data_IF_206078859671
#
_entry.id   IF_206078859671
#
_cell.length_a   1.000
_cell.length_b   1.000
_cell.length_c   1.000
_cell.angle_alpha   90.00
_cell.angle_beta   90.00
_cell.angle_gamma   90.00
#
_symmetry.space_group_name_H-M   'P 1'
#
loop_
_entity.id
_entity.type
_entity.pdbx_description
1 polymer ?
#
# COMPACT_ATOMS: atom_id res chain seq x y z
N UNK A 1 18.78 -7.45 -3.75
CA UNK A 1 18.47 -7.05 -2.29
C UNK A 1 16.78 -7.30 -2.07
N UNK A 2 16.66 -7.45 -1.25
CA UNK A 2 14.86 -7.44 -1.01
C UNK A 2 14.42 -6.36 -0.12
N UNK A 3 13.80 -5.47 -1.05
CA UNK A 3 12.88 -4.34 -0.42
C UNK A 3 11.86 -4.54 0.28
N UNK A 4 11.12 -3.71 0.96
CA UNK A 4 9.95 -3.82 1.66
C UNK A 4 8.95 -4.05 1.00
N UNK A 5 9.19 -3.86 -0.13
CA UNK A 5 7.77 -4.09 -1.26
C UNK A 5 7.93 -5.49 -1.51
N UNK A 6 9.46 -6.28 -1.63
CA UNK A 6 9.35 -7.46 -2.15
C UNK A 6 9.19 -8.45 -1.18
N UNK A 7 8.91 -8.27 0.38
CA UNK A 7 8.93 -8.97 1.47
C UNK A 7 7.26 -8.72 1.55
N UNK A 8 6.08 -7.44 1.69
CA UNK A 8 5.02 -7.32 1.73
C UNK A 8 3.80 -7.76 0.67
N UNK A 9 5.12 -7.38 -0.55
CA UNK A 9 3.97 -8.70 -1.57
C UNK A 9 4.00 -9.86 -1.73
N UNK A 10 5.09 -10.62 -1.37
CA UNK A 10 5.54 -12.05 -1.07
C UNK A 10 4.49 -12.38 0.15
N UNK A 11 3.85 -11.52 1.04
CA UNK A 11 3.54 -12.32 2.20
C UNK A 11 2.14 -11.85 1.71
N UNK A 12 1.52 -11.57 1.13
CA UNK A 12 0.24 -11.53 0.64
C UNK A 12 0.38 -12.48 -0.49
N UNK A 13 0.85 -12.92 -1.39
CA UNK A 13 1.23 -14.06 -1.85
C UNK A 13 0.91 -15.20 -1.38
N UNK A 14 1.72 -15.41 -0.82
CA UNK A 14 2.03 -16.32 0.01
C UNK A 14 0.54 -16.64 0.81
N UNK A 15 -0.02 -16.16 1.42
CA UNK A 15 -1.44 -15.99 1.73
C UNK A 15 -2.59 -16.61 0.97
N UNK A 16 -2.19 -16.00 -0.08
CA UNK A 16 -3.29 -15.80 -1.32
C UNK A 16 -3.18 -17.91 -1.84
N UNK A 17 -1.83 -18.17 -1.93
CA UNK A 17 -1.69 -19.44 -2.60
C UNK A 17 -2.08 -20.50 -1.46
N UNK A 18 -2.00 -19.79 0.18
CA UNK A 18 -2.40 -21.32 1.28
C UNK A 18 -3.47 -21.11 1.25
N UNK A 19 -4.25 -20.09 1.11
CA UNK A 19 -6.02 -19.90 1.17
C UNK A 19 -6.67 -20.73 -0.13
N UNK A 20 -5.87 -20.66 -1.60
CA UNK A 20 -6.59 -21.48 -2.60
C UNK A 20 -6.64 -23.00 -2.30
N UNK A 21 -5.20 -23.48 -1.45
CA UNK A 21 -5.35 -24.50 -0.72
C UNK A 21 -6.10 -25.02 0.82
N UNK A 22 -7.30 -24.35 0.71
CA UNK A 22 -8.20 -24.51 1.76
C UNK A 22 -7.16 -24.29 3.22
N UNK A 23 -6.40 -23.34 3.13
CA UNK A 23 -5.40 -23.38 4.40
C UNK A 23 -5.76 -21.64 4.87
N UNK A 24 -6.33 -21.76 6.41
CA UNK A 24 -6.57 -20.11 6.72
C UNK A 24 -5.12 -19.65 6.68
N UNK A 25 -5.08 -18.40 5.81
CA UNK A 25 -4.15 -17.50 6.24
C UNK A 25 -4.28 -16.39 6.17
N UNK A 26 -3.65 -15.35 6.89
CA UNK A 26 -4.02 -13.84 7.07
C UNK A 26 -2.75 -12.96 6.92
N UNK A 27 -2.70 -11.68 6.16
CA UNK A 27 -2.02 -10.83 5.83
C UNK A 27 -1.94 -9.54 7.05
N UNK A 28 -0.89 -8.94 7.69
CA UNK A 28 -1.19 -7.68 8.43
C UNK A 28 0.52 -6.87 7.46
N UNK A 29 -0.09 -5.87 6.72
CA UNK A 29 0.95 -4.81 6.34
C UNK A 29 1.32 -3.72 7.81
N UNK A 30 1.92 -3.85 8.48
CA UNK A 30 2.00 -2.75 9.94
C UNK A 30 2.44 -1.69 9.16
N UNK A 31 1.77 -1.08 9.21
CA UNK A 31 1.78 1.01 9.25
C UNK A 31 2.50 0.66 7.48
N UNK A 32 2.55 -0.20 6.50
CA UNK A 32 3.02 -0.40 5.72
C UNK A 32 1.63 0.32 4.25
N UNK A 33 1.49 1.09 3.52
CA UNK A 33 0.54 1.78 2.53
C UNK A 33 0.95 1.80 1.44
N UNK A 34 2.43 1.56 1.12
CA UNK A 34 3.08 1.64 -0.40
C UNK A 34 2.57 1.01 -1.15
N UNK A 35 1.86 1.09 -2.70
CA UNK A 35 1.06 0.87 -3.71
C UNK A 35 1.64 -0.60 -3.93
N UNK A 36 2.69 -1.14 -3.75
CA UNK A 36 3.56 -2.76 -3.90
C UNK A 36 2.62 -3.56 -2.72
N UNK A 37 2.78 -2.97 -1.63
CA UNK A 37 2.06 -3.78 -0.51
C UNK A 37 0.57 -3.62 -0.28
N UNK A 38 0.05 -3.25 -1.59
CA UNK A 38 -1.47 -3.48 -1.31
C UNK A 38 -1.72 -4.62 -2.37
N UNK A 39 -2.99 -5.32 -1.98
CA UNK A 39 -3.49 -6.26 -2.81
C UNK A 39 -3.91 -5.88 -4.34
N UNK A 40 -4.80 -4.70 -4.59
CA UNK A 40 -4.94 -4.38 -5.47
C UNK A 40 -3.93 -3.92 -6.64
N UNK A 41 -2.63 -3.50 -6.36
CA UNK A 41 -1.32 -3.77 -7.00
C UNK A 41 -1.30 -5.01 -8.24
N UNK A 42 -1.17 -6.28 -7.21
CA UNK A 42 -1.18 -7.44 -7.47
C UNK A 42 -2.29 -8.26 -8.35
N UNK A 43 -3.22 -7.70 -8.26
CA UNK A 43 -4.84 -8.68 -8.43
C UNK A 43 -5.69 -7.52 -9.41
N UNK A 44 -5.61 -6.28 -9.18
CA UNK A 44 -6.79 -5.29 -9.88
C UNK A 44 -5.90 -5.26 -11.07
N UNK A 45 -7.08 -5.12 -12.19
CA UNK A 45 -6.36 -4.26 -13.32
C UNK A 45 -6.95 -2.97 -13.29
N UNK A 46 -6.14 -1.91 -13.50
CA UNK A 46 -6.34 -0.23 -13.17
C UNK A 46 -5.23 0.29 -13.86
N UNK A 47 -5.78 1.30 -14.84
CA UNK A 47 -5.01 2.34 -15.23
C UNK A 47 -5.43 3.97 -14.52
N UNK A 48 -4.40 5.11 -14.77
CA UNK A 48 -4.55 5.90 -14.13
C UNK A 48 -3.53 6.06 -13.24
N UNK A 49 -3.57 7.53 -12.49
CA UNK A 49 -3.08 8.35 -11.70
C UNK A 49 -3.26 7.91 -10.09
N UNK A 50 -2.85 6.81 -9.05
CA UNK A 50 -2.83 7.04 -8.24
C UNK A 50 -1.93 8.28 -6.80
N UNK A 51 -1.50 8.72 -7.36
CA UNK A 51 -1.05 9.85 -6.87
C UNK A 51 0.54 9.39 -5.84
N UNK A 52 0.14 9.73 -4.62
CA UNK A 52 1.46 9.17 -3.83
C UNK A 52 1.76 7.78 -3.85
N UNK A 53 2.98 7.41 -3.85
CA UNK A 53 2.78 5.78 -4.30
C UNK A 53 3.16 5.43 -2.87
N UNK A 54 3.04 6.25 -1.81
CA UNK A 54 3.56 5.81 -0.24
C UNK A 54 2.04 5.55 0.39
N UNK A 55 0.58 6.21 -0.31
CA UNK A 55 -0.36 6.56 -0.09
C UNK A 55 -1.45 6.69 -1.44
N UNK A 56 -1.32 5.31 -1.99
CA UNK A 56 -1.86 4.90 -3.25
C UNK A 56 -3.46 5.47 -2.87
N UNK A 57 -4.31 6.33 -3.70
CA UNK A 57 -5.39 6.71 -3.90
C UNK A 57 -6.26 5.66 -4.79
N UNK A 58 -6.81 4.47 -4.81
CA UNK A 58 -7.71 3.30 -5.06
C UNK A 58 -9.00 3.58 -5.60
N UNK A 59 -9.55 5.15 -5.16
CA UNK A 59 -10.66 5.72 -5.10
C UNK A 59 -10.70 6.43 -6.41
N UNK A 60 -9.65 6.52 -6.99
CA UNK A 60 -9.32 7.38 -8.09
C UNK A 60 -9.27 6.84 -9.21
N UNK A 61 -9.10 5.25 -9.70
CA UNK A 61 -9.28 4.21 -10.64
C UNK A 61 -10.51 3.29 -11.03
N UNK A 62 -10.67 3.11 -12.09
CA UNK A 62 -11.64 1.85 -11.88
C UNK A 62 -10.59 0.42 -11.19
N UNK A 63 -11.41 -0.22 -10.54
CA UNK A 63 -10.76 -1.87 -10.39
C UNK A 63 -11.27 -2.99 -10.80
N UNK A 64 -12.20 -2.51 -12.01
CA UNK A 64 -12.90 -3.97 -12.94
C UNK A 64 -13.90 -4.41 -11.69
N UNK A 65 -14.10 -4.10 -10.52
CA UNK A 65 -14.94 -4.68 -9.72
C UNK A 65 -13.98 -5.77 -8.93
N UNK A 66 -12.78 -5.66 -8.01
CA UNK A 66 -12.18 -6.06 -7.55
C UNK A 66 -12.39 -5.29 -6.46
N UNK A 67 -12.04 -6.54 -5.11
CA UNK A 67 -12.72 -5.47 -4.12
C UNK A 67 -11.27 -6.60 -2.88
N UNK A 68 -10.71 -5.90 -2.02
CA UNK A 68 -9.39 -6.03 -1.28
C UNK A 68 -9.88 -6.80 -0.26
N UNK A 69 -8.86 -8.04 -0.09
CA UNK A 69 -9.65 -9.52 0.92
C UNK A 69 -10.14 -9.25 2.09
N UNK A 70 -10.64 -9.96 2.30
CA UNK A 70 -11.09 -9.46 3.79
C UNK A 70 -9.58 -10.18 4.85
N UNK A 71 -9.33 -11.04 4.36
CA UNK A 71 -7.87 -11.72 4.95
C UNK A 71 -6.94 -10.82 5.23
N UNK A 72 -6.95 -9.51 4.62
CA UNK A 72 -5.58 -8.39 4.41
C UNK A 72 -6.18 -7.57 5.32
N UNK A 73 -4.92 -7.07 6.48
CA UNK A 73 -5.10 -5.77 7.43
C UNK A 73 -3.96 -4.84 6.70
N UNK A 74 -4.19 -3.68 6.24
CA UNK A 74 -3.08 -2.30 6.25
C UNK A 74 -3.52 -1.48 7.64
N UNK A 75 -2.12 -1.07 8.85
CA UNK A 75 -2.13 -0.13 9.47
C UNK A 75 -1.72 -0.47 10.93
N UNK A 76 -2.43 0.51 12.12
CA UNK A 76 -1.53 0.00 13.44
C UNK A 76 -1.78 -1.01 13.98
N UNK A 77 -1.20 -1.83 14.14
CA UNK A 77 -1.32 -3.43 14.42
C UNK A 77 -1.96 -4.09 15.29
N UNK A 78 -2.57 -2.80 16.45
CA UNK A 78 -3.91 -3.03 17.67
C UNK A 78 -4.94 -3.45 16.77
N UNK A 79 -5.25 -2.75 15.72
CA UNK A 79 -6.40 -2.73 14.70
C UNK A 79 -6.47 -3.33 13.66
N UNK A 80 -5.21 -4.03 13.29
CA UNK A 80 -5.05 -5.01 12.42
C UNK A 80 -5.19 -6.34 12.91
N UNK A 81 -5.11 -6.55 14.04
CA UNK A 81 -4.99 -7.73 14.96
C UNK A 81 -6.73 -8.08 15.28
N UNK A 82 -7.09 -6.81 15.60
CA UNK A 82 -8.60 -6.79 15.78
C UNK A 82 -9.36 -7.17 14.40
N UNK A 83 -9.44 -6.63 13.32
CA UNK A 83 -10.34 -6.72 12.20
C UNK A 83 -9.60 -8.11 12.01
N UNK A 84 -9.10 -9.13 12.13
CA UNK A 84 -8.47 -10.18 11.89
C UNK A 84 -9.38 -11.03 12.90
N UNK A 85 -9.41 -10.46 13.92
CA UNK A 85 -9.99 -11.43 15.31
C UNK A 85 -11.38 -11.64 14.93
N UNK A 86 -12.01 -10.29 14.62
CA UNK A 86 -13.18 -10.28 14.14
C UNK A 86 -13.76 -11.44 12.94
N UNK A 87 -12.71 -10.81 11.86
CA UNK A 87 -12.87 -11.91 10.98
C UNK A 87 -13.02 -13.82 10.61
N UNK A 88 -12.11 -14.16 11.38
CA UNK A 88 -12.03 -15.42 12.67
C UNK A 88 -13.23 -15.63 13.15
N UNK A 89 -13.85 -14.75 14.04
CA UNK A 89 -14.60 -15.20 14.47
C UNK A 89 -16.09 -14.60 14.17
N UNK A 90 -16.10 -14.66 12.61
CA UNK A 90 -17.41 -14.39 11.69
C UNK A 90 -18.56 -13.13 12.00
N UNK A 91 -17.61 -12.29 12.77
CA UNK A 91 -17.82 -11.16 13.16
C UNK A 91 -17.95 -9.80 12.50
N UNK A 92 -19.00 -10.06 11.13
CA UNK A 92 -18.24 -9.39 9.80
C UNK A 92 -18.62 -7.56 10.05
N UNK A 93 -19.39 -7.34 10.68
CA UNK A 93 -20.06 -6.03 11.20
C UNK A 93 -19.18 -5.47 11.98
N UNK A 94 -18.66 -5.99 12.93
CA UNK A 94 -17.26 -5.57 13.78
C UNK A 94 -16.02 -5.56 13.18
N UNK A 95 -16.38 -6.29 12.05
CA UNK A 95 -14.78 -6.27 10.98
C UNK A 95 -14.68 -4.96 10.18
N UNK A 96 -16.25 -4.92 9.59
CA UNK A 96 -16.34 -3.98 8.85
C UNK A 96 -15.99 -2.30 9.82
N UNK A 97 -16.42 -2.54 10.79
CA UNK A 97 -16.45 -0.80 11.48
C UNK A 97 -14.42 -0.82 11.99
N UNK A 98 -13.95 -1.77 12.17
CA UNK A 98 -12.56 -1.92 12.70
C UNK A 98 -11.63 -1.27 11.04
N UNK A 99 -12.12 -1.59 9.63
CA UNK A 99 -11.75 -1.57 8.71
C UNK A 99 -11.75 0.09 8.63
N UNK A 100 -12.74 0.59 8.82
CA UNK A 100 -13.47 2.01 8.43
C UNK A 100 -12.39 2.61 9.47
N UNK A 101 -12.05 1.98 10.54
CA UNK A 101 -11.00 2.74 11.62
C UNK A 101 -9.43 2.57 11.09
N UNK A 102 -9.19 1.56 10.40
CA UNK A 102 -8.20 1.64 9.54
C UNK A 102 -8.01 2.77 8.88
N UNK A 103 -8.97 2.91 7.76
CA UNK A 103 -9.15 3.90 6.95
C UNK A 103 -8.53 5.25 7.49
N UNK A 104 -9.45 5.34 8.54
CA UNK A 104 -8.93 6.76 9.30
C UNK A 104 -7.81 6.72 9.70
N UNK A 105 -7.17 5.82 10.52
CA UNK A 105 -6.03 5.92 10.76
C UNK A 105 -5.26 6.03 9.78
N UNK A 106 -5.08 5.73 8.18
CA UNK A 106 -4.16 5.60 7.20
C UNK A 106 -4.58 7.39 6.64
N UNK A 107 -5.82 7.28 6.96
CA UNK A 107 -5.77 9.01 6.28
C UNK A 107 -5.29 10.35 6.94
N UNK A 108 -5.41 9.52 8.44
CA UNK A 108 -4.33 10.67 9.74
C UNK A 108 -2.90 10.96 8.77
N UNK A 109 -2.01 9.55 9.05
CA UNK A 109 -0.99 9.58 8.35
C UNK A 109 -0.51 9.86 7.19
N UNK A 110 -1.65 10.14 6.57
CA UNK A 110 -0.88 10.60 4.91
C UNK A 110 -1.71 11.94 4.85
N UNK A 111 -2.21 13.26 5.41
CA UNK A 111 -2.12 14.10 5.57
C UNK A 111 -1.18 14.46 6.70
N UNK A 112 -0.35 13.74 7.51
CA UNK A 112 0.56 14.70 8.34
C UNK A 112 2.12 14.50 7.16
N UNK A 113 2.42 13.48 6.30
CA UNK A 113 2.83 13.29 5.59
C UNK A 113 3.38 14.51 4.24
N UNK A 114 1.90 14.37 4.18
CA UNK A 114 1.70 15.74 2.94
C UNK A 114 1.84 17.37 3.32
N UNK A 115 1.53 17.43 4.94
CA UNK A 115 2.18 18.64 5.73
C UNK A 115 3.25 18.91 5.80
N UNK A 116 3.70 17.77 5.32
CA UNK A 116 5.57 18.21 6.02
C UNK A 116 6.48 17.78 4.52
N UNK A 117 6.05 17.76 3.33
CA UNK A 117 6.72 17.57 2.17
C UNK A 117 7.05 19.38 1.88
N UNK A 118 6.45 20.00 2.70
CA UNK A 118 5.87 21.19 1.90
C UNK A 118 7.66 22.52 1.43
N UNK A 119 8.70 21.88 1.86
CA UNK A 119 10.00 22.29 1.09
C UNK A 119 10.87 21.24 0.34
N UNK A 120 11.52 21.08 -0.91
CA UNK A 120 12.46 20.25 -1.31
C UNK A 120 13.70 20.58 -0.60
N UNK A 121 14.54 19.66 -0.13
CA UNK A 121 15.71 19.72 0.47
C UNK A 121 16.84 19.85 -0.17
N UNK A 122 16.54 20.36 -1.98
CA UNK A 122 17.42 20.13 -2.79
C UNK A 122 17.56 21.56 -3.36
N UNK A 123 18.49 22.65 -3.53
CA UNK A 123 18.29 23.52 -4.46
C UNK A 123 18.04 23.41 -6.24
N UNK A 124 17.00 23.71 -6.63
CA UNK A 124 16.47 23.77 -8.12
C UNK A 124 18.16 23.59 -8.93
N UNK A 125 18.82 23.00 -9.65
CA UNK A 125 19.98 22.93 -10.35
C UNK A 125 19.86 23.69 -11.52
N UNK A 126 20.42 25.10 -11.47
CA UNK A 126 20.49 26.34 -12.22
C UNK A 126 20.99 25.45 -13.55
N UNK A 127 20.85 25.47 -14.84
CA UNK A 127 21.81 24.93 -16.04
C UNK A 127 22.96 25.38 -16.57
N UNK A 128 23.90 25.07 -16.25
CA UNK A 128 24.95 25.76 -16.29
C UNK A 128 25.89 24.71 -15.96
N UNK A 129 25.88 23.61 -16.50
CA UNK A 129 27.45 23.04 -16.93
C UNK A 129 27.74 21.82 -17.23
N UNK A 130 27.96 21.69 -19.02
CA UNK A 130 29.00 20.54 -19.35
C UNK A 130 29.07 20.53 -20.83
N UNK A 131 29.66 21.28 -21.84
CA UNK A 131 30.21 21.27 -22.52
C UNK A 131 31.34 20.52 -22.40
N UNK A 132 31.01 19.10 -23.05
CA UNK A 132 32.30 18.08 -23.19
C UNK A 132 32.24 18.16 -24.94
N UNK A 133 33.02 18.28 -25.25
CA UNK A 133 33.51 18.11 -26.51
C UNK A 133 34.09 16.64 -27.13
N UNK A 134 32.84 16.16 -28.19
CA UNK A 134 33.74 15.02 -28.92
C UNK A 134 34.43 15.53 -29.54
N UNK A 135 35.70 15.51 -29.87
CA UNK A 135 36.77 15.21 -30.35
C UNK A 135 37.51 13.56 -30.27
N UNK A 136 37.58 13.17 -31.26
CA UNK A 136 38.64 12.11 -31.64
C UNK A 136 38.02 11.11 -32.58
N UNK A 137 39.11 10.02 -33.22
CA UNK A 137 39.11 10.40 -34.79
C UNK A 137 38.29 9.13 -35.03
#
# INVERSE_FOLDING_TARGET
>A
MLHLGNIANNAFNNARIQRQHGIDAYVIAYENYHIMACPEWEEAAFEGDLGDPFFPDWTKVDLGGYQRPRWFASGPLKLCCSMIAAEVGGRSDLADEIRRSLDRARQSVSGQTASAAGDPPWPENSAADSQVACDGP
#
